data_IF_296170913200
#
_entry.id   IF_296170913200
#
_cell.length_a   1.000
_cell.length_b   1.000
_cell.length_c   1.000
_cell.angle_alpha   90.00
_cell.angle_beta   90.00
_cell.angle_gamma   90.00
#
_symmetry.space_group_name_H-M   'P 1'
#
loop_
_entity.id
_entity.type
_entity.pdbx_description
1 polymer ?
#
# COMPACT_ATOMS: atom_id res chain seq x y z
N UNK A 1 -36.83 -58.30 39.77
CA UNK A 1 -35.76 -57.19 39.22
C UNK A 1 -35.60 -55.73 39.15
N UNK A 2 -34.92 -55.12 39.09
CA UNK A 2 -34.87 -53.35 38.57
C UNK A 2 -34.30 -53.84 37.17
N UNK A 3 -34.63 -52.82 36.19
CA UNK A 3 -34.46 -52.75 35.08
C UNK A 3 -32.81 -51.75 35.01
N UNK A 4 -31.94 -52.19 33.82
CA UNK A 4 -30.43 -51.75 33.94
C UNK A 4 -31.16 -50.46 33.48
N UNK A 5 -30.13 -49.39 33.71
CA UNK A 5 -29.96 -47.69 33.24
C UNK A 5 -29.55 -47.81 31.91
N UNK A 6 -29.88 -46.63 31.17
CA UNK A 6 -29.91 -46.04 30.07
C UNK A 6 -28.69 -45.71 29.76
N UNK A 7 -27.97 -45.92 28.65
CA UNK A 7 -26.59 -45.81 28.25
C UNK A 7 -26.08 -44.10 28.05
N UNK A 8 -25.63 -43.76 28.66
CA UNK A 8 -24.80 -42.19 28.82
C UNK A 8 -24.34 -41.81 27.19
N UNK A 9 -24.88 -40.75 27.12
CA UNK A 9 -25.03 -40.26 25.74
C UNK A 9 -23.22 -40.13 25.25
N UNK A 10 -22.57 -39.84 24.17
CA UNK A 10 -21.54 -39.48 23.82
C UNK A 10 -21.16 -37.58 24.33
N UNK A 11 -19.75 -37.83 25.27
CA UNK A 11 -19.30 -36.46 24.96
C UNK A 11 -19.42 -35.85 23.47
N UNK A 12 -19.14 -34.44 23.50
CA UNK A 12 -18.96 -33.45 22.49
C UNK A 12 -17.31 -33.69 21.94
N UNK A 13 -16.82 -33.26 20.89
CA UNK A 13 -15.76 -33.36 20.68
C UNK A 13 -14.88 -32.26 21.09
N UNK A 14 -13.50 -32.47 21.53
CA UNK A 14 -12.96 -31.34 22.27
C UNK A 14 -12.67 -30.27 21.31
N UNK A 15 -13.07 -28.92 21.74
CA UNK A 15 -12.84 -27.69 21.38
C UNK A 15 -11.26 -27.67 20.93
N UNK A 16 -11.09 -27.68 19.46
CA UNK A 16 -9.47 -27.22 19.11
C UNK A 16 -9.09 -26.20 19.77
N UNK A 17 -7.79 -25.89 20.64
CA UNK A 17 -7.25 -24.20 20.85
C UNK A 17 -6.93 -23.53 19.46
N UNK A 18 -7.90 -22.38 19.68
CA UNK A 18 -7.58 -21.48 18.50
C UNK A 18 -5.64 -20.86 18.73
N UNK A 19 -5.28 -21.19 16.98
CA UNK A 19 -4.27 -20.60 16.69
C UNK A 19 -3.55 -19.48 17.88
N UNK A 20 -2.21 -19.32 18.13
CA UNK A 20 -2.09 -18.25 18.41
C UNK A 20 -1.51 -16.98 17.71
N UNK A 21 -2.42 -15.85 18.10
CA UNK A 21 -1.93 -14.87 17.00
C UNK A 21 -0.94 -14.41 16.42
N UNK A 22 -0.08 -14.39 15.51
CA UNK A 22 0.32 -14.14 14.06
C UNK A 22 1.11 -12.97 15.36
N UNK A 23 2.46 -13.20 14.93
CA UNK A 23 3.59 -11.99 15.67
C UNK A 23 2.74 -10.92 14.95
N UNK A 24 3.34 -9.92 15.49
CA UNK A 24 3.38 -8.20 15.33
C UNK A 24 3.53 -8.49 13.51
N UNK A 25 3.01 -8.51 13.18
CA UNK A 25 3.18 -7.88 11.30
C UNK A 25 3.80 -6.96 10.87
N UNK A 26 5.14 -5.99 10.58
CA UNK A 26 5.39 -4.93 10.37
C UNK A 26 3.96 -4.38 9.79
N UNK A 27 2.83 -3.60 10.20
CA UNK A 27 1.73 -3.74 9.63
C UNK A 27 1.38 -2.48 9.53
N UNK A 28 2.53 -1.49 9.52
CA UNK A 28 2.58 -0.08 9.21
C UNK A 28 3.57 0.14 7.83
N UNK A 29 3.18 0.76 7.14
CA UNK A 29 3.77 1.87 5.83
C UNK A 29 3.80 3.28 5.40
N UNK A 30 4.67 3.84 5.33
CA UNK A 30 5.14 5.21 5.69
C UNK A 30 3.96 5.73 4.25
N UNK A 31 3.03 6.74 4.49
CA UNK A 31 2.20 7.64 3.74
C UNK A 31 2.59 9.24 3.48
N UNK A 32 2.61 9.50 2.61
CA UNK A 32 3.35 11.32 2.49
C UNK A 32 1.89 11.44 1.31
N UNK A 33 2.06 13.01 1.25
CA UNK A 33 1.20 13.73 0.36
C UNK A 33 2.06 13.42 -1.09
N UNK A 34 0.82 12.89 -2.31
CA UNK A 34 1.57 13.26 -3.56
C UNK A 34 2.21 14.18 -3.58
N UNK A 35 1.52 15.36 -3.53
CA UNK A 35 2.60 16.77 -3.34
C UNK A 35 3.00 17.41 -2.37
N UNK A 36 4.18 17.77 -1.92
CA UNK A 36 4.68 18.59 -0.56
C UNK A 36 3.86 19.89 -0.35
N UNK A 37 3.72 20.89 -1.43
CA UNK A 37 3.00 21.44 -1.23
C UNK A 37 1.43 21.44 -0.64
N UNK A 38 1.10 20.26 -0.60
CA UNK A 38 -0.39 19.90 -0.04
C UNK A 38 -0.07 19.14 1.29
N UNK A 39 1.11 18.68 1.83
CA UNK A 39 1.87 18.66 3.12
C UNK A 39 1.18 19.77 3.95
N UNK A 40 0.44 19.15 5.10
CA UNK A 40 -0.14 20.11 6.56
C UNK A 40 -1.16 21.03 5.89
N UNK A 41 -2.09 21.13 4.78
CA UNK A 41 -3.28 21.30 4.30
C UNK A 41 -4.63 20.61 4.50
N UNK A 42 -5.35 21.13 4.55
CA UNK A 42 -6.89 20.47 4.94
C UNK A 42 -6.94 19.54 3.76
N UNK A 43 -6.53 19.77 2.91
CA UNK A 43 -6.66 18.39 1.40
C UNK A 43 -6.04 17.11 2.11
N UNK A 44 -4.84 17.56 2.06
CA UNK A 44 -3.85 15.84 2.47
C UNK A 44 -3.20 16.36 3.77
N UNK A 45 -4.14 15.77 4.99
CA UNK A 45 -3.95 15.32 6.59
C UNK A 45 -3.22 14.70 6.77
N UNK A 46 -1.84 14.67 7.66
CA UNK A 46 -1.37 14.11 8.40
C UNK A 46 -0.81 12.57 7.97
N UNK A 47 0.70 13.24 7.00
CA UNK A 47 1.41 12.15 6.93
C UNK A 47 2.25 11.16 7.58
N UNK A 48 2.62 9.97 7.64
CA UNK A 48 2.83 9.00 8.80
C UNK A 48 2.97 7.77 8.64
N UNK A 49 3.17 7.32 9.17
CA UNK A 49 2.79 5.59 9.61
C UNK A 49 1.27 5.11 9.51
N UNK A 50 0.44 3.85 8.58
CA UNK A 50 -0.17 3.75 8.27
C UNK A 50 -0.53 2.48 8.19
N UNK A 51 -1.28 1.42 8.56
CA UNK A 51 -1.66 0.27 8.96
C UNK A 51 -1.37 -0.35 7.44
N UNK A 52 -0.88 -1.26 7.15
CA UNK A 52 -0.66 -1.68 5.70
C UNK A 52 -2.39 -2.27 4.90
N UNK A 53 -3.24 -2.53 5.75
CA UNK A 53 -4.90 -2.91 5.23
C UNK A 53 -5.41 -1.47 5.38
N UNK A 54 -5.22 0.16 5.51
CA UNK A 54 -5.60 0.84 5.19
C UNK A 54 -5.31 1.58 3.20
N UNK A 55 -6.42 2.21 2.80
CA UNK A 55 -6.54 2.23 1.63
C UNK A 55 -5.87 3.74 1.25
N UNK A 56 -4.75 3.91 0.73
CA UNK A 56 -4.02 5.15 0.05
C UNK A 56 -3.93 5.30 -1.41
N UNK A 57 -3.23 6.00 -1.99
CA UNK A 57 -3.03 6.24 -3.41
C UNK A 57 -1.64 5.80 -3.92
N UNK A 58 -1.52 5.14 -4.75
CA UNK A 58 -0.60 4.42 -5.24
C UNK A 58 0.32 5.17 -6.56
N UNK A 59 1.71 5.71 -5.92
CA UNK A 59 2.51 6.34 -7.06
C UNK A 59 3.94 5.51 -7.24
N UNK A 60 4.16 4.76 -8.56
CA UNK A 60 5.21 4.11 -8.75
C UNK A 60 6.44 4.62 -9.24
N UNK A 61 7.81 4.59 -8.90
CA UNK A 61 8.98 5.14 -9.06
C UNK A 61 9.58 3.85 -9.45
N UNK A 62 10.54 4.34 -10.47
CA UNK A 62 11.44 3.51 -11.12
C UNK A 62 12.94 4.55 -11.20
N UNK A 63 14.13 3.43 -11.45
CA UNK A 63 15.02 4.18 -11.47
C UNK A 63 15.13 4.45 -13.02
N UNK A 64 14.90 3.72 -14.09
CA UNK A 64 15.01 4.12 -15.31
C UNK A 64 13.76 4.15 -16.11
N UNK A 65 13.45 4.61 -17.39
CA UNK A 65 12.42 4.41 -18.17
C UNK A 65 11.67 3.43 -18.28
N UNK A 66 10.57 3.35 -18.20
CA UNK A 66 9.92 1.53 -18.02
C UNK A 66 8.87 2.14 -19.15
N UNK A 67 8.25 1.21 -20.08
CA UNK A 67 7.43 1.22 -20.94
C UNK A 67 6.07 1.53 -20.65
N UNK A 68 5.52 2.27 -21.31
CA UNK A 68 4.25 3.37 -21.00
C UNK A 68 4.38 4.50 -19.94
N UNK A 69 6.10 4.72 -19.66
CA UNK A 69 6.17 5.72 -18.78
C UNK A 69 6.46 7.07 -19.60
N UNK A 70 5.49 7.90 -19.55
CA UNK A 70 5.63 9.24 -20.91
C UNK A 70 5.79 10.51 -19.78
N UNK A 71 6.48 10.66 -19.18
CA UNK A 71 7.07 11.26 -18.22
C UNK A 71 9.07 11.47 -18.09
N UNK A 72 9.61 11.96 -18.14
CA UNK A 72 10.83 11.82 -17.91
C UNK A 72 11.39 12.62 -16.43
N UNK A 73 12.35 12.12 -15.66
CA UNK A 73 12.49 12.39 -14.40
C UNK A 73 12.65 14.27 -14.52
N UNK A 74 12.40 14.86 -13.58
CA UNK A 74 12.71 16.23 -12.89
C UNK A 74 14.01 16.50 -12.76
N UNK A 75 14.25 17.70 -13.57
CA UNK A 75 15.84 18.21 -13.23
C UNK A 75 16.89 18.20 -11.70
N UNK A 76 15.94 17.73 -10.93
CA UNK A 76 16.32 17.79 -9.59
C UNK A 76 15.92 16.11 -8.81
N UNK A 77 15.86 15.16 -9.42
CA UNK A 77 15.11 13.97 -9.56
C UNK A 77 15.31 13.16 -10.63
N UNK A 78 16.45 11.78 -10.40
CA UNK A 78 16.52 11.19 -11.41
C UNK A 78 16.05 9.55 -11.36
N UNK A 79 14.76 10.29 -10.81
CA UNK A 79 13.89 8.90 -11.02
C UNK A 79 12.46 8.97 -11.77
N UNK A 80 11.94 8.48 -12.55
CA UNK A 80 10.97 8.20 -13.34
C UNK A 80 9.61 7.94 -12.31
N UNK A 81 8.69 8.38 -12.34
CA UNK A 81 7.47 8.35 -11.70
C UNK A 81 6.41 8.38 -12.92
N UNK A 82 5.34 7.75 -12.39
CA UNK A 82 4.17 7.28 -13.05
C UNK A 82 2.68 6.99 -11.77
N UNK A 83 1.52 7.58 -12.33
CA UNK A 83 0.34 7.42 -11.43
C UNK A 83 -0.15 6.26 -11.99
N UNK A 84 -0.40 6.18 -13.33
CA UNK A 84 -0.83 5.76 -14.64
C UNK A 84 -0.23 4.73 -14.76
N UNK A 85 -0.93 3.47 -14.12
CA UNK A 85 -0.08 2.00 -14.37
C UNK A 85 -0.75 1.07 -15.03
N UNK A 86 -0.29 0.71 -16.01
CA UNK A 86 -0.64 -0.08 -17.40
C UNK A 86 -1.78 0.58 -17.79
N UNK A 87 -2.53 1.49 -18.01
CA UNK A 87 -3.83 1.82 -18.81
C UNK A 87 -4.33 3.04 -18.07
N UNK A 88 -4.04 4.00 -17.23
CA UNK A 88 -4.43 5.39 -16.51
C UNK A 88 -5.45 4.99 -15.93
N UNK A 89 -5.52 3.96 -15.22
CA UNK A 89 -6.24 3.48 -13.98
C UNK A 89 -5.54 4.24 -12.53
N UNK A 90 -6.42 5.11 -12.15
CA UNK A 90 -5.98 5.34 -10.74
C UNK A 90 -6.62 4.65 -9.43
N UNK A 91 -4.89 4.38 -9.39
CA UNK A 91 -5.05 3.87 -8.17
C UNK A 91 -4.91 4.40 -7.00
N UNK A 92 -6.02 4.87 -6.31
CA UNK A 92 -6.08 5.83 -5.07
C UNK A 92 -6.72 5.08 -4.07
N UNK A 93 -7.54 3.62 -3.92
CA UNK A 93 -8.02 2.69 -3.06
C UNK A 93 -7.28 1.69 -2.90
N UNK A 94 -5.77 1.38 -2.97
CA UNK A 94 -5.15 0.20 -2.37
C UNK A 94 -4.74 0.41 -1.16
N UNK A 95 -4.37 -0.85 -0.93
CA UNK A 95 -3.93 -1.58 0.57
C UNK A 95 -2.24 -1.60 -0.35
N UNK A 96 -1.25 -1.40 0.69
CA UNK A 96 -0.03 -1.05 0.62
C UNK A 96 0.66 -2.83 -0.16
N UNK A 97 -0.20 -3.78 0.07
CA UNK A 97 0.71 -5.05 -0.21
C UNK A 97 0.29 -4.81 -1.90
N UNK A 98 -1.16 -4.48 -2.59
CA UNK A 98 -1.58 -3.91 -3.82
C UNK A 98 -0.69 -2.82 -4.22
N UNK A 99 -0.44 -2.19 -3.57
CA UNK A 99 0.23 -0.78 -4.28
C UNK A 99 1.82 -1.19 -4.71
N UNK A 100 2.27 -2.24 -4.14
CA UNK A 100 3.84 -2.69 -4.41
C UNK A 100 3.74 -4.01 -5.74
N UNK A 101 2.28 -4.72 -5.40
CA UNK A 101 2.11 -5.59 -6.60
C UNK A 101 1.80 -4.75 -7.83
N UNK A 102 1.11 -3.74 -7.54
CA UNK A 102 0.83 -3.07 -9.09
C UNK A 102 1.94 -1.80 -9.54
N UNK A 103 2.93 -1.61 -8.42
CA UNK A 103 4.19 -1.20 -9.20
C UNK A 103 4.97 -2.12 -9.68
N UNK A 104 5.40 -3.50 -9.15
CA UNK A 104 6.10 -4.68 -9.38
C UNK A 104 5.72 -5.09 -10.82
N UNK A 105 4.24 -5.35 -11.23
CA UNK A 105 3.62 -5.36 -12.57
C UNK A 105 3.71 -4.61 -13.68
N UNK A 106 4.30 -3.10 -13.49
CA UNK A 106 4.96 -2.61 -14.48
C UNK A 106 6.00 -2.27 -14.86
N UNK A 107 6.80 -3.39 -14.63
CA UNK A 107 8.43 -3.97 -15.05
C UNK A 107 9.46 -3.77 -14.31
N UNK A 108 10.55 -4.77 -14.67
CA UNK A 108 11.66 -4.78 -13.74
C UNK A 108 11.89 -3.35 -12.94
N UNK A 109 12.24 -2.84 -12.13
CA UNK A 109 12.82 -2.07 -11.20
C UNK A 109 11.71 -1.20 -10.93
N UNK A 110 10.17 -1.36 -11.26
CA UNK A 110 9.29 -0.44 -10.94
C UNK A 110 9.26 -0.74 -8.92
N UNK A 111 8.66 -0.18 -8.61
CA UNK A 111 8.61 0.30 -6.68
C UNK A 111 7.58 1.13 -6.09
N UNK A 112 7.25 1.42 -5.49
CA UNK A 112 6.84 2.67 -4.41
C UNK A 112 7.79 3.23 -4.33
N UNK A 113 7.20 4.92 -4.87
CA UNK A 113 8.67 5.56 -4.36
C UNK A 113 8.48 5.73 -3.17
N UNK A 114 9.72 6.12 -2.42
CA UNK A 114 10.06 6.44 -1.33
C UNK A 114 9.66 7.81 -0.72
N UNK A 115 9.78 7.84 0.63
CA UNK A 115 9.44 9.01 1.29
C UNK A 115 9.96 9.95 0.94
N UNK A 116 11.13 10.31 0.53
CA UNK A 116 12.36 11.24 -0.06
C UNK A 116 11.59 11.85 -1.19
N UNK A 117 11.71 10.38 -1.96
CA UNK A 117 11.17 10.83 -3.66
C UNK A 117 9.73 11.78 -3.49
N UNK A 118 8.56 11.59 -3.06
CA UNK A 118 7.41 12.01 -2.88
C UNK A 118 7.11 13.65 -2.29
N UNK A 119 8.28 13.36 -0.82
CA UNK A 119 8.92 14.79 -0.53
C UNK A 119 9.36 16.23 -1.46
N UNK A 120 10.23 15.45 -2.33
CA UNK A 120 11.00 16.08 -3.07
C UNK A 120 10.18 16.48 -4.30
N UNK A 121 9.14 15.75 -4.23
CA UNK A 121 8.06 16.06 -5.12
C UNK A 121 8.36 15.42 -6.89
N UNK A 122 9.17 14.94 -6.97
CA UNK A 122 9.76 14.31 -8.02
C UNK A 122 8.42 13.17 -9.04
N UNK A 123 7.29 12.99 -8.08
CA UNK A 123 6.14 12.14 -9.04
C UNK A 123 5.14 13.46 -9.52
N UNK A 124 5.65 14.57 -9.38
CA UNK A 124 4.37 15.63 -9.67
C UNK A 124 4.24 15.59 -10.95
N UNK A 125 2.31 15.35 -11.10
CA UNK A 125 1.78 15.86 -12.48
C UNK A 125 2.21 14.48 -13.29
N UNK A 126 2.29 13.15 -12.75
CA UNK A 126 2.36 12.54 -13.47
C UNK A 126 0.71 11.34 -13.52
N UNK A 127 -0.13 12.32 -12.91
CA UNK A 127 -1.28 11.84 -13.61
C UNK A 127 -2.44 11.80 -12.07
N UNK A 128 -3.86 11.73 -12.28
CA UNK A 128 -4.40 11.46 -11.16
C UNK A 128 -5.07 12.05 -10.08
N UNK A 129 -4.55 13.20 -10.23
CA UNK A 129 -4.89 14.07 -9.01
C UNK A 129 -4.79 13.55 -7.61
N UNK A 130 -3.80 12.94 -7.27
CA UNK A 130 -3.26 12.45 -5.90
C UNK A 130 -2.08 13.52 -5.21
N UNK A 131 -2.12 14.27 -6.22
CA UNK A 131 -1.55 15.31 -5.41
C UNK A 131 -1.68 15.96 -4.12
N UNK A 132 -3.43 15.88 -4.18
CA UNK A 132 -3.68 16.59 -2.38
C UNK A 132 -4.52 15.14 -2.02
N UNK A 133 -4.21 13.72 -1.80
CA UNK A 133 -3.75 12.55 -1.39
C UNK A 133 -2.80 12.05 -0.39
N UNK A 134 -3.21 11.18 0.27
CA UNK A 134 -2.03 10.41 1.28
C UNK A 134 -1.99 9.27 -0.04
N UNK A 135 -0.66 9.28 0.08
CA UNK A 135 0.24 8.26 -1.25
C UNK A 135 0.97 7.37 -0.51
N UNK A 136 1.11 5.60 -0.35
CA UNK A 136 1.70 4.83 -0.35
C UNK A 136 3.08 5.02 -0.81
N UNK A 137 4.25 5.36 0.35
CA UNK A 137 5.51 5.66 0.37
C UNK A 137 6.30 4.21 0.44
N UNK A 138 7.16 3.54 0.08
CA UNK A 138 8.53 2.73 0.17
C UNK A 138 8.53 2.68 1.74
N UNK A 139 8.51 1.38 2.22
CA UNK A 139 8.74 1.10 3.53
C UNK A 139 10.53 1.28 3.76
N UNK A 140 10.83 1.63 4.79
CA UNK A 140 12.04 1.84 5.15
C UNK A 140 12.82 0.65 5.97
#
# INVERSE_FOLDING_TARGET
PPLPPPPAAPAPPPVSPSPPPPPPVVVDAPVVCGRSLFSGNIKCPNPGLRPLTEQHAVRCCAPTQLDGWGFPPRDSCSVWAESAVGSWECSADKTYAEAEAICQAQGAGARLCTKKELEDDCTLGSGCQFDKQLVWAQKI
#
